data_IF_575562307319
#
_entry.id   IF_575562307319
#
_cell.length_a   1.000
_cell.length_b   1.000
_cell.length_c   1.000
_cell.angle_alpha   90.00
_cell.angle_beta   90.00
_cell.angle_gamma   90.00
#
_symmetry.space_group_name_H-M   'P 1'
#
loop_
_entity.id
_entity.type
_entity.pdbx_description
1 polymer ?
#
# COMPACT_ATOMS: atom_id res chain seq x y z
N UNK A 1 15.71 41.80 34.86
CA UNK A 1 14.93 41.20 35.26
C UNK A 1 14.37 40.02 34.17
N UNK A 2 14.12 38.54 33.80
CA UNK A 2 13.74 37.52 32.99
C UNK A 2 12.62 38.06 31.95
N UNK A 3 12.69 37.44 31.16
CA UNK A 3 12.95 36.21 30.42
C UNK A 3 12.43 35.78 29.08
N UNK A 4 12.85 35.06 28.09
CA UNK A 4 12.64 34.38 26.98
C UNK A 4 11.51 34.60 25.78
N UNK A 5 11.80 34.95 24.61
CA UNK A 5 11.84 33.74 23.22
C UNK A 5 11.01 32.68 23.29
N UNK A 6 10.17 32.76 22.17
CA UNK A 6 9.94 31.82 21.02
C UNK A 6 8.78 32.13 19.97
N UNK A 7 9.27 32.15 18.48
CA UNK A 7 8.85 32.23 17.38
C UNK A 7 8.61 30.63 16.53
N UNK A 8 7.18 30.63 16.30
CA UNK A 8 6.57 29.26 15.80
C UNK A 8 6.53 29.55 14.58
N UNK A 9 6.57 28.67 13.75
CA UNK A 9 6.52 28.00 11.87
C UNK A 9 5.42 27.94 11.94
N UNK A 10 4.76 28.05 10.10
CA UNK A 10 3.68 27.28 9.96
C UNK A 10 4.03 27.31 8.48
N UNK A 11 3.89 26.13 7.75
CA UNK A 11 4.81 25.63 6.31
C UNK A 11 2.94 25.30 5.65
N UNK A 12 3.08 25.53 5.20
CA UNK A 12 1.05 24.87 3.97
C UNK A 12 1.49 23.66 3.59
N UNK A 13 0.12 22.73 3.61
CA UNK A 13 -0.33 22.02 2.34
C UNK A 13 -1.54 21.50 1.89
N UNK A 14 -1.79 21.35 0.98
CA UNK A 14 -3.03 20.97 -0.10
C UNK A 14 -3.80 19.83 0.51
N UNK A 15 -4.76 19.67 -0.06
CA UNK A 15 -5.14 19.68 -1.95
C UNK A 15 -6.68 19.38 -1.46
N UNK A 16 -7.53 20.10 -2.57
CA UNK A 16 -8.93 19.37 -3.01
C UNK A 16 -9.79 18.36 -2.72
N UNK A 17 -10.74 18.58 -2.62
CA UNK A 17 -12.19 19.04 -3.36
C UNK A 17 -12.50 17.24 -3.90
N UNK A 18 -14.14 17.30 -3.57
CA UNK A 18 -15.17 16.46 -3.99
C UNK A 18 -16.22 16.89 -5.43
N UNK A 19 -16.29 15.89 -6.23
CA UNK A 19 -17.69 16.49 -6.99
C UNK A 19 -18.72 15.71 -6.83
N UNK A 20 -19.78 15.97 -6.83
CA UNK A 20 -21.29 14.82 -6.50
C UNK A 20 -22.09 14.40 -8.04
N UNK A 21 -22.53 13.18 -7.60
CA UNK A 21 -23.73 13.27 -8.24
C UNK A 21 -24.59 12.41 -8.22
N UNK A 22 -25.94 12.38 -7.39
CA UNK A 22 -26.91 11.70 -6.79
C UNK A 22 -28.12 11.22 -7.74
N UNK A 23 -28.85 9.91 -7.75
CA UNK A 23 -30.16 9.97 -8.72
C UNK A 23 -30.35 8.28 -7.68
N UNK A 24 -31.34 8.19 -6.69
CA UNK A 24 -32.85 7.84 -6.64
C UNK A 24 -33.06 6.44 -7.28
N UNK A 25 -34.31 5.69 -6.21
CA UNK A 25 -34.53 5.43 -5.24
C UNK A 25 -34.83 4.26 -4.84
N UNK A 26 -35.08 3.60 -3.52
CA UNK A 26 -35.82 2.46 -2.54
C UNK A 26 -35.19 1.33 -2.59
N UNK A 27 -35.30 0.39 -1.53
CA UNK A 27 -36.13 0.43 -0.37
C UNK A 27 -35.90 -0.97 -0.03
N UNK A 28 -35.62 -1.10 1.54
CA UNK A 28 -35.65 -2.25 2.46
C UNK A 28 -35.30 -3.10 2.10
N UNK A 29 -34.56 -4.22 3.65
CA UNK A 29 -35.29 -4.67 4.53
C UNK A 29 -34.16 -5.28 5.55
N UNK A 30 -33.67 -5.29 6.69
CA UNK A 30 -32.23 -5.65 7.42
C UNK A 30 -32.46 -7.57 7.86
N UNK A 31 -31.37 -7.92 7.94
CA UNK A 31 -31.36 -9.41 8.56
C UNK A 31 -29.95 -9.26 9.74
N UNK A 32 -29.95 -9.64 10.30
CA UNK A 32 -29.06 -9.79 11.36
C UNK A 32 -27.68 -10.70 11.26
N UNK A 33 -26.25 -10.28 11.30
CA UNK A 33 -25.03 -10.63 10.59
C UNK A 33 -24.13 -10.84 11.90
N UNK A 34 -24.04 -12.22 12.19
CA UNK A 34 -22.80 -12.53 13.30
C UNK A 34 -21.61 -12.42 12.43
N UNK A 35 -20.97 -11.46 13.20
CA UNK A 35 -19.45 -11.10 12.39
C UNK A 35 -18.37 -12.05 12.92
N UNK A 36 -18.14 -13.30 11.26
CA UNK A 36 -16.97 -14.28 11.49
C UNK A 36 -15.72 -13.20 11.07
N UNK A 37 -14.99 -12.90 11.78
CA UNK A 37 -13.64 -12.42 11.46
C UNK A 37 -13.03 -13.70 10.77
N UNK A 38 -12.85 -13.03 9.52
CA UNK A 38 -11.75 -13.28 8.79
C UNK A 38 -10.74 -12.14 8.65
N UNK A 39 -9.46 -12.25 9.49
CA UNK A 39 -8.77 -11.08 9.32
C UNK A 39 -7.87 -10.71 8.05
N UNK A 40 -7.75 -8.78 8.06
CA UNK A 40 -7.56 -9.22 6.73
C UNK A 40 -5.93 -9.31 6.29
N UNK A 41 -5.72 -10.07 5.01
CA UNK A 41 -4.84 -10.08 4.61
C UNK A 41 -3.52 -8.82 4.40
N UNK A 42 -3.15 -8.48 5.64
CA UNK A 42 -1.82 -7.63 5.96
C UNK A 42 -0.69 -7.62 4.75
N UNK A 43 0.06 -6.88 4.53
CA UNK A 43 0.99 -6.80 3.82
C UNK A 43 2.41 -7.44 4.81
N UNK A 44 2.78 -8.08 4.04
CA UNK A 44 3.93 -8.78 4.72
C UNK A 44 5.61 -8.28 4.52
N UNK A 45 5.83 -7.73 5.77
CA UNK A 45 7.37 -6.92 5.57
C UNK A 45 8.29 -8.33 5.76
N UNK A 46 8.90 -8.65 5.00
CA UNK A 46 10.47 -9.64 4.89
C UNK A 46 11.47 -9.04 5.34
N UNK A 47 11.91 -9.12 6.17
CA UNK A 47 13.17 -8.92 6.62
C UNK A 47 14.73 -9.04 6.18
N UNK A 48 15.67 -8.72 5.55
CA UNK A 48 17.01 -9.51 4.70
C UNK A 48 18.08 -8.91 5.03
N UNK A 49 19.29 -9.45 5.48
CA UNK A 49 20.60 -8.54 5.31
C UNK A 49 21.34 -8.57 4.08
N UNK A 50 21.93 -8.29 4.14
CA UNK A 50 23.16 -7.84 2.97
C UNK A 50 23.70 -9.49 2.52
N UNK A 51 24.04 -9.53 1.20
CA UNK A 51 24.57 -11.23 0.73
C UNK A 51 25.72 -10.92 -0.34
N UNK A 52 26.39 -9.53 -0.54
CA UNK A 52 27.25 -9.06 -1.74
C UNK A 52 27.87 -8.07 -1.07
N UNK A 53 29.13 -7.61 -1.44
CA UNK A 53 30.19 -6.51 -1.83
C UNK A 53 29.94 -6.11 -3.08
N UNK A 54 29.16 -4.95 -3.74
CA UNK A 54 28.81 -4.85 -4.93
C UNK A 54 29.54 -3.50 -5.65
N UNK A 55 29.87 -2.58 -4.95
CA UNK A 55 30.85 -1.57 -5.65
C UNK A 55 31.29 -1.01 -4.13
N UNK A 56 32.59 -0.79 -3.94
CA UNK A 56 33.50 0.18 -2.69
C UNK A 56 34.82 1.33 -3.45
N UNK A 57 34.12 2.76 -3.04
CA UNK A 57 34.83 3.21 -3.14
C UNK A 57 35.63 4.32 -1.48
N UNK A 58 36.58 4.09 -1.09
CA UNK A 58 37.19 4.72 -0.23
C UNK A 58 36.92 4.21 1.35
N UNK A 59 36.24 2.89 1.50
CA UNK A 59 36.37 2.14 2.07
C UNK A 59 36.79 0.48 2.37
N UNK A 60 36.92 0.80 4.07
CA UNK A 60 37.96 -0.71 4.53
C UNK A 60 36.63 -1.16 5.44
N UNK A 61 37.08 -2.48 5.71
CA UNK A 61 36.98 -3.29 6.95
C UNK A 61 37.65 -2.45 8.51
N UNK A 62 37.07 -2.52 9.19
CA UNK A 62 37.67 -2.57 10.53
C UNK A 62 37.13 -4.12 11.14
N UNK A 63 38.15 -4.57 11.61
CA UNK A 63 38.41 -6.06 12.57
C UNK A 63 38.10 -7.47 11.39
N UNK A 64 38.81 -7.66 10.43
CA UNK A 64 38.87 -8.77 9.87
C UNK A 64 39.63 -8.56 8.50
N UNK A 65 39.35 -9.88 7.88
CA UNK A 65 39.57 -9.75 6.25
C UNK A 65 38.48 -10.39 5.36
N UNK A 66 37.18 -10.37 5.98
CA UNK A 66 35.64 -11.10 5.25
C UNK A 66 35.47 -9.66 4.45
N UNK A 67 34.43 -10.31 3.50
CA UNK A 67 34.03 -9.40 2.66
C UNK A 67 33.19 -8.57 3.15
N UNK A 68 32.84 -7.15 3.10
CA UNK A 68 32.44 -5.83 3.87
C UNK A 68 30.62 -6.13 4.09
N UNK A 69 30.09 -6.60 3.59
CA UNK A 69 28.67 -7.57 3.83
C UNK A 69 28.53 -8.16 4.77
N UNK A 70 29.61 -9.39 4.78
CA UNK A 70 29.61 -10.27 6.17
C UNK A 70 30.38 -9.84 7.58
N UNK A 71 30.62 -8.74 7.45
CA UNK A 71 31.54 -7.90 8.26
C UNK A 71 30.68 -7.21 9.29
N UNK A 72 29.41 -6.49 8.42
CA UNK A 72 28.24 -5.63 8.85
C UNK A 72 27.23 -7.02 8.95
N UNK A 73 26.91 -6.55 10.63
CA UNK A 73 26.14 -7.66 11.30
C UNK A 73 25.25 -8.08 10.29
N UNK A 74 24.68 -9.49 9.95
CA UNK A 74 24.03 -10.83 8.90
C UNK A 74 22.88 -10.74 9.96
N UNK A 75 22.35 -10.13 11.30
CA UNK A 75 21.10 -9.74 11.81
C UNK A 75 20.18 -9.13 10.93
N UNK A 76 19.08 -8.92 11.69
CA UNK A 76 17.42 -8.08 10.85
C UNK A 76 17.09 -6.93 12.33
N UNK A 77 17.61 -6.79 13.05
CA UNK A 77 17.63 -6.27 14.50
C UNK A 77 18.71 -5.54 14.93
N UNK A 78 18.76 -4.06 15.72
CA UNK A 78 19.38 -3.25 16.26
C UNK A 78 19.85 -3.75 17.30
N UNK A 79 20.93 -4.66 17.97
CA UNK A 79 21.85 -4.94 19.03
C UNK A 79 22.85 -4.62 19.36
N UNK A 80 23.55 -4.24 20.30
CA UNK A 80 24.78 -3.70 20.82
C UNK A 80 25.82 -4.56 20.69
N UNK A 81 26.03 -5.84 20.32
CA UNK A 81 26.52 -6.85 19.35
C UNK A 81 27.07 -6.36 18.37
N UNK A 82 26.49 -5.62 17.69
CA UNK A 82 26.64 -5.92 16.31
C UNK A 82 27.51 -4.48 16.15
N UNK A 83 27.81 -3.44 17.19
CA UNK A 83 28.83 -2.64 17.03
C UNK A 83 30.00 -3.06 17.96
N UNK A 84 30.77 -4.65 17.26
CA UNK A 84 31.72 -4.66 17.68
C UNK A 84 33.14 -4.19 17.27
N UNK A 85 34.32 -5.27 16.59
CA UNK A 85 35.41 -5.32 16.10
C UNK A 85 34.94 -4.82 14.13
N UNK A 86 34.36 -5.66 13.77
CA UNK A 86 33.82 -5.64 12.77
C UNK A 86 32.99 -4.42 11.55
N UNK A 87 33.21 -3.73 11.10
CA UNK A 87 32.40 -2.47 10.61
C UNK A 87 33.20 -2.35 9.20
N UNK A 88 32.20 -1.60 8.96
CA UNK A 88 32.90 -0.72 7.28
C UNK A 88 33.21 0.74 7.87
N UNK A 89 34.20 0.80 7.22
CA UNK A 89 34.75 2.40 7.74
C UNK A 89 35.03 2.94 6.08
N UNK A 90 34.70 4.38 6.35
CA UNK A 90 35.39 5.17 5.65
C UNK A 90 36.62 6.00 5.33
N UNK A 91 37.96 5.99 4.41
CA UNK A 91 39.61 5.83 4.83
C UNK A 91 39.23 7.79 5.42
N UNK A 92 40.04 7.20 6.50
CA UNK A 92 40.54 8.81 7.39
C UNK A 92 40.93 9.85 6.25
N UNK A 93 39.81 10.97 6.85
CA UNK A 93 39.79 12.53 5.99
C UNK A 93 40.31 12.35 4.37
N UNK A 94 38.81 11.28 3.76
CA UNK A 94 38.51 11.52 2.52
C UNK A 94 37.03 12.09 2.28
N UNK A 95 36.81 13.06 1.85
CA UNK A 95 35.45 14.04 1.89
C UNK A 95 34.30 12.80 1.39
N UNK A 96 34.36 12.04 0.80
CA UNK A 96 33.47 10.84 0.45
C UNK A 96 33.96 9.47 -0.03
N UNK A 97 33.45 8.58 0.79
CA UNK A 97 33.38 7.13 0.36
C UNK A 97 31.88 6.82 0.55
N UNK A 98 32.01 6.10 -0.44
CA UNK A 98 30.81 4.77 -0.74
C UNK A 98 30.93 3.46 -0.60
N UNK A 99 29.85 2.67 0.04
CA UNK A 99 29.44 0.97 -0.15
C UNK A 99 28.88 0.90 -1.17
N UNK A 100 28.90 -0.10 -1.76
CA UNK A 100 27.41 -0.66 -2.21
C UNK A 100 27.09 -2.17 -1.84
N UNK A 101 25.39 -2.53 -1.98
CA UNK A 101 25.64 -3.95 -0.88
C UNK A 101 23.99 -4.35 -1.84
N UNK A 102 24.19 -5.50 -1.86
CA UNK A 102 23.05 -6.46 -2.41
C UNK A 102 22.47 -7.64 -1.63
N UNK A 103 21.50 -7.94 -1.65
CA UNK A 103 20.55 -8.01 -1.11
C UNK A 103 19.52 -9.51 -2.29
N UNK A 104 20.66 -10.90 -2.31
CA UNK A 104 20.03 -12.18 -3.18
C UNK A 104 19.57 -13.33 -2.67
N UNK A 105 18.65 -12.80 -1.62
CA UNK A 105 18.16 -13.81 -0.48
C UNK A 105 17.14 -14.50 -1.43
N UNK A 106 16.57 -15.67 -1.45
CA UNK A 106 15.63 -16.62 -2.28
C UNK A 106 14.30 -16.59 -1.36
N UNK A 107 14.28 -16.01 -0.27
CA UNK A 107 13.08 -15.50 0.63
C UNK A 107 12.42 -14.26 0.10
N UNK A 108 13.46 -13.70 -0.63
CA UNK A 108 12.75 -12.05 -1.23
C UNK A 108 11.54 -12.51 -1.46
N UNK A 109 10.73 -11.57 -1.47
CA UNK A 109 9.41 -11.79 -1.96
C UNK A 109 9.40 -11.54 -3.47
N UNK A 110 8.85 -12.09 -4.54
CA UNK A 110 8.87 -11.59 -6.29
C UNK A 110 8.86 -9.91 -6.62
N UNK A 111 7.96 -9.31 -6.06
CA UNK A 111 8.39 -7.87 -6.01
C UNK A 111 8.66 -6.62 -4.60
N UNK A 112 8.83 -5.74 -4.96
CA UNK A 112 8.78 -4.48 -3.47
C UNK A 112 7.86 -3.49 -3.80
N UNK A 113 7.17 -3.23 -2.93
CA UNK A 113 6.28 -1.64 -3.05
C UNK A 113 6.76 -0.99 -2.05
N UNK A 114 7.82 -1.34 -0.49
CA UNK A 114 7.95 -0.30 0.34
C UNK A 114 9.49 -1.14 0.86
N UNK A 115 10.22 -0.25 0.43
CA UNK A 115 11.57 -0.66 1.80
C UNK A 115 12.02 -0.14 2.36
N UNK A 116 12.24 -0.48 3.67
CA UNK A 116 12.64 0.55 5.02
C UNK A 116 13.92 -0.01 5.32
N UNK A 117 15.26 0.80 4.96
CA UNK A 117 16.48 0.18 5.04
C UNK A 117 17.27 0.93 6.70
N UNK A 118 17.22 -0.04 7.17
CA UNK A 118 17.98 -0.05 8.34
C UNK A 118 19.10 0.05 8.60
N UNK A 119 19.96 0.45 9.43
CA UNK A 119 21.26 0.67 9.54
C UNK A 119 21.88 1.75 10.76
N UNK A 120 23.24 1.53 11.05
CA UNK A 120 23.39 2.40 12.23
C UNK A 120 24.83 3.14 11.59
N UNK A 121 25.16 3.82 12.02
CA UNK A 121 26.05 5.01 11.91
C UNK A 121 27.04 5.88 13.28
N UNK A 122 27.95 6.17 12.93
CA UNK A 122 29.38 7.35 14.11
C UNK A 122 30.17 7.42 13.44
N UNK A 123 30.81 8.54 14.14
CA UNK A 123 32.10 8.94 13.61
C UNK A 123 33.31 8.27 15.20
N UNK A 124 34.72 8.08 14.40
CA UNK A 124 35.59 7.53 15.22
C UNK A 124 37.09 8.48 14.91
N UNK A 125 37.79 8.61 15.66
CA UNK A 125 39.22 8.84 15.86
C UNK A 125 39.53 10.55 15.40
N UNK A 126 38.49 11.02 15.63
CA UNK A 126 37.84 12.35 15.06
C UNK A 126 37.21 12.47 14.08
N UNK A 127 36.68 11.73 13.38
CA UNK A 127 35.69 11.85 11.92
C UNK A 127 34.86 13.06 12.01
N UNK A 128 33.84 13.64 11.77
CA UNK A 128 32.80 14.61 11.82
C UNK A 128 32.10 14.35 10.39
N UNK A 129 30.70 14.12 10.51
CA UNK A 129 30.14 14.16 8.59
C UNK A 129 28.93 13.56 9.01
N UNK A 130 28.17 13.02 8.19
CA UNK A 130 27.31 12.44 7.66
C UNK A 130 27.08 11.12 6.70
N UNK A 131 25.84 10.45 7.04
CA UNK A 131 25.78 9.38 6.46
C UNK A 131 24.28 9.72 5.87
N UNK A 132 24.24 8.79 4.11
CA UNK A 132 22.66 8.83 3.75
C UNK A 132 22.86 7.41 3.56
N UNK A 133 21.66 6.75 2.54
CA UNK A 133 21.38 5.77 1.54
C UNK A 133 20.95 5.90 0.48
N UNK A 134 21.17 5.44 -0.43
CA UNK A 134 20.76 5.54 -1.46
C UNK A 134 20.16 4.13 -1.90
N UNK A 135 18.85 3.74 -2.72
CA UNK A 135 18.04 2.03 -2.68
C UNK A 135 18.14 2.40 -4.59
N UNK A 136 18.78 1.26 -4.79
CA UNK A 136 18.53 1.04 -6.63
C UNK A 136 17.93 -0.32 -6.58
N UNK A 137 17.51 -0.47 -7.88
CA UNK A 137 16.78 -1.65 -8.47
C UNK A 137 17.79 -2.05 -9.47
N UNK A 138 18.86 -3.00 -9.31
CA UNK A 138 20.06 -3.10 -9.72
C UNK A 138 21.29 -1.54 -10.23
N UNK A 139 20.99 -1.43 -11.04
CA UNK A 139 22.19 -0.15 -11.49
C UNK A 139 21.32 1.05 -11.65
N UNK A 140 19.99 0.95 -11.78
CA UNK A 140 19.07 2.24 -11.52
C UNK A 140 19.06 2.51 -10.41
N UNK A 141 18.80 3.99 -9.72
CA UNK A 141 18.84 4.64 -8.55
C UNK A 141 17.25 4.87 -8.81
N UNK A 142 16.45 4.55 -7.78
CA UNK A 142 15.33 4.31 -7.15
C UNK A 142 15.32 5.56 -6.49
N UNK A 143 15.93 5.93 -5.35
CA UNK A 143 15.78 7.22 -4.36
C UNK A 143 16.90 7.35 -3.15
N UNK A 144 16.87 8.35 -2.88
CA UNK A 144 17.95 9.06 -1.89
C UNK A 144 17.44 9.19 -0.73
N UNK A 145 17.89 8.64 0.04
CA UNK A 145 17.49 8.89 1.48
C UNK A 145 17.78 10.44 2.59
N UNK A 146 17.17 10.59 3.56
CA UNK A 146 17.82 11.69 4.06
C UNK A 146 18.79 11.89 4.33
N UNK A 147 20.20 12.93 4.87
CA UNK A 147 21.32 12.82 5.14
C UNK A 147 21.24 13.27 6.83
N UNK A 148 21.63 11.99 7.35
CA UNK A 148 21.88 12.05 8.58
C UNK A 148 23.23 12.41 9.57
N UNK A 149 23.49 13.56 10.09
CA UNK A 149 24.88 13.42 11.08
C UNK A 149 24.98 12.97 11.91
N UNK A 150 26.29 12.43 12.04
CA UNK A 150 26.85 11.41 13.05
C UNK A 150 27.39 12.56 13.53
N UNK A 151 27.30 11.70 15.18
CA UNK A 151 27.99 11.65 16.46
C UNK A 151 29.21 10.59 16.82
N UNK A 152 29.55 11.31 17.82
CA UNK A 152 30.67 10.06 18.60
C UNK A 152 29.92 8.48 18.68
N UNK A 153 29.07 8.52 19.09
CA UNK A 153 28.10 7.72 19.64
C UNK A 153 27.55 7.29 18.84
N UNK A 154 27.11 5.50 18.42
CA UNK A 154 26.30 4.86 17.24
C UNK A 154 25.04 5.68 17.54
N UNK A 155 24.08 5.69 16.50
CA UNK A 155 23.05 6.07 16.24
C UNK A 155 22.60 5.38 15.41
N UNK A 156 21.46 5.31 15.54
CA UNK A 156 19.91 4.25 14.55
C UNK A 156 19.42 4.96 13.44
N UNK A 157 19.37 4.42 12.67
CA UNK A 157 18.77 5.40 11.98
C UNK A 157 17.51 4.06 10.38
N UNK A 158 16.23 4.56 10.13
CA UNK A 158 15.20 3.64 9.61
C UNK A 158 15.04 5.09 8.58
N UNK A 159 15.30 4.55 7.05
CA UNK A 159 14.89 5.35 5.92
C UNK A 159 13.67 4.59 5.07
N UNK A 160 12.42 5.15 4.99
CA UNK A 160 11.27 4.78 4.19
C UNK A 160 11.27 4.81 2.86
N UNK A 161 11.65 3.88 1.80
CA UNK A 161 10.86 4.18 0.72
C UNK A 161 9.69 3.41 0.30
N UNK A 162 8.94 4.39 0.03
CA UNK A 162 6.95 3.77 -0.37
C UNK A 162 7.65 4.04 -1.86
N UNK A 163 5.84 3.25 -2.38
CA UNK A 163 5.65 3.37 -3.97
C UNK A 163 6.66 2.94 -4.76
N UNK A 164 7.18 2.42 -4.37
CA UNK A 164 8.43 1.19 -5.19
C UNK A 164 7.40 0.46 -6.30
N UNK A 165 8.26 0.41 -7.42
CA UNK A 165 8.12 -0.39 -8.59
C UNK A 165 8.92 -1.10 -8.87
N UNK A 166 9.82 -2.69 -8.06
CA UNK A 166 10.38 -3.55 -7.96
C UNK A 166 10.12 -4.92 -7.94
N UNK A 167 10.10 -5.04 -10.03
CA UNK A 167 9.33 -6.72 -10.08
C UNK A 167 10.15 -7.49 -9.96
N UNK A 168 11.25 -7.85 -8.96
CA UNK A 168 12.26 -8.51 -8.24
C UNK A 168 13.33 -7.85 -7.21
N UNK A 169 12.87 -8.21 -5.84
CA UNK A 169 13.16 -7.66 -5.08
C UNK A 169 14.98 -8.04 -4.58
N UNK A 170 15.18 -9.16 -5.35
CA UNK A 170 16.88 -9.80 -5.50
C UNK A 170 17.38 -8.72 -6.10
N UNK A 171 17.15 -7.66 -6.77
CA UNK A 171 18.17 -6.82 -7.29
C UNK A 171 17.95 -5.64 -6.53
N UNK A 172 17.24 -5.11 -5.81
CA UNK A 172 17.65 -4.08 -4.76
C UNK A 172 18.85 -4.16 -4.13
N UNK A 173 19.61 -2.81 -3.85
CA UNK A 173 21.14 -2.74 -3.47
C UNK A 173 20.28 -1.47 -2.67
N UNK A 174 21.48 -1.74 -1.88
CA UNK A 174 21.88 0.19 -1.13
C UNK A 174 23.25 0.75 -1.19
N UNK A 175 23.58 2.12 -1.65
CA UNK A 175 24.77 2.92 -1.46
C UNK A 175 24.81 3.09 -0.03
N UNK A 176 25.44 2.62 0.96
CA UNK A 176 25.91 3.78 1.98
C UNK A 176 26.78 5.17 1.19
N UNK A 177 26.12 6.31 1.55
CA UNK A 177 27.18 7.41 1.43
C UNK A 177 27.48 8.32 2.80
N UNK A 178 29.00 7.67 2.86
CA UNK A 178 29.98 8.51 3.62
C UNK A 178 30.31 9.91 3.43
N UNK A 179 29.65 10.74 4.24
CA UNK A 179 30.50 12.04 3.60
C UNK A 179 31.02 12.67 4.87
N UNK A 180 32.66 12.61 4.89
CA UNK A 180 33.49 13.59 6.12
C UNK A 180 33.63 14.86 5.92
N UNK A 181 33.13 15.53 6.97
CA UNK A 181 33.22 16.62 6.60
C UNK A 181 35.02 17.31 7.89
N UNK A 182 35.49 16.33 7.91
CA UNK A 182 36.76 16.94 9.20
C UNK A 182 37.83 16.27 8.32
N UNK A 183 39.03 16.64 8.57
CA UNK A 183 39.90 16.40 7.77
C UNK A 183 40.71 15.18 8.54
N UNK A 184 40.31 14.80 9.26
CA UNK A 184 41.14 13.77 10.33
C UNK A 184 39.71 12.55 10.44
N UNK A 185 40.09 11.63 11.41
CA UNK A 185 39.44 10.37 11.45
C UNK A 185 38.55 9.91 10.52
N UNK A 186 37.21 8.81 10.33
CA UNK A 186 36.56 8.11 9.92
C UNK A 186 35.31 7.89 10.52
N UNK A 187 34.35 7.93 9.66
CA UNK A 187 32.94 7.13 9.79
C UNK A 187 32.39 6.15 9.40
N UNK A 188 31.30 5.30 9.96
CA UNK A 188 31.21 4.12 10.39
C UNK A 188 30.21 3.93 10.52
N UNK A 189 29.67 2.30 9.79
CA UNK A 189 28.46 1.28 10.04
C UNK A 189 29.07 0.08 10.24
N UNK A 190 28.11 -0.63 11.34
CA UNK A 190 28.13 -1.98 11.65
C UNK A 190 27.35 -2.90 11.38
N UNK A 191 25.77 -2.34 10.78
CA UNK A 191 24.60 -2.78 10.27
C UNK A 191 24.51 -2.08 9.68
N UNK A 192 23.20 -3.11 8.59
CA UNK A 192 22.38 -2.82 7.31
C UNK A 192 21.67 -3.66 7.44
N UNK A 193 20.24 -3.71 7.45
CA UNK A 193 19.29 -4.71 6.82
C UNK A 193 18.24 -4.29 5.55
N UNK A 194 17.62 -4.79 5.38
CA UNK A 194 16.02 -4.01 4.40
C UNK A 194 15.06 -4.92 4.99
N UNK A 195 14.13 -4.06 5.38
CA UNK A 195 12.43 -4.70 5.72
C UNK A 195 11.56 -4.11 4.57
N UNK A 196 11.49 -5.58 3.53
CA UNK A 196 10.95 -5.72 2.11
C UNK A 196 10.00 -5.57 2.26
N UNK A 197 8.79 -4.98 1.94
CA UNK A 197 7.18 -5.19 1.67
C UNK A 197 6.89 -5.41 0.31
N UNK A 198 6.42 -6.90 0.07
CA UNK A 198 6.42 -7.12 -1.23
C UNK A 198 4.63 -7.27 -1.54
N UNK A 199 4.52 -7.48 -2.92
CA UNK A 199 3.62 -7.85 -3.33
C UNK A 199 2.97 -9.12 -3.27
N UNK A 200 2.35 -9.47 -2.51
CA UNK A 200 1.64 -11.07 -2.43
C UNK A 200 0.52 -11.60 -2.63
N UNK A 201 -0.17 -10.34 -3.42
CA UNK A 201 -1.52 -10.91 -3.63
C UNK A 201 -2.06 -12.35 -4.33
N UNK A 202 -2.92 -12.85 -3.97
CA UNK A 202 -3.11 -14.03 -4.44
C UNK A 202 -4.25 -13.94 -5.24
N UNK A 203 -5.17 -12.90 -5.56
CA UNK A 203 -6.23 -12.60 -6.33
C UNK A 203 -7.40 -12.13 -5.44
N UNK A 204 -8.03 -12.57 -5.42
CA UNK A 204 -9.65 -11.29 -5.39
C UNK A 204 -10.61 -12.69 -4.81
N UNK A 205 -11.46 -12.13 -3.92
CA UNK A 205 -12.33 -13.06 -3.59
C UNK A 205 -13.52 -13.61 -4.25
N UNK A 206 -13.91 -14.73 -5.07
CA UNK A 206 -15.37 -14.64 -5.99
C UNK A 206 -15.92 -15.04 -4.80
N UNK A 207 -17.40 -14.75 -5.16
CA UNK A 207 -18.44 -15.10 -4.76
C UNK A 207 -19.64 -15.05 -5.87
N UNK A 208 -19.54 -16.76 -6.09
CA UNK A 208 -20.55 -17.25 -7.22
C UNK A 208 -21.44 -18.05 -6.38
N UNK A 209 -23.08 -17.25 -7.15
CA UNK A 209 -24.26 -17.13 -6.91
C UNK A 209 -24.92 -18.09 -8.11
N UNK A 210 -26.20 -18.80 -7.71
CA UNK A 210 -26.83 -19.58 -8.56
C UNK A 210 -27.79 -18.90 -9.79
N UNK A 211 -28.20 -18.03 -8.75
CA UNK A 211 -29.50 -16.64 -10.15
C UNK A 211 -28.43 -15.30 -10.14
N UNK A 212 -28.72 -14.53 -11.49
CA UNK A 212 -28.30 -13.44 -11.45
C UNK A 212 -28.56 -12.32 -10.76
N UNK A 213 -28.94 -12.23 -9.63
CA UNK A 213 -29.20 -11.19 -8.94
C UNK A 213 -29.05 -11.34 -7.81
N UNK A 214 -27.27 -12.02 -7.79
CA UNK A 214 -26.87 -12.25 -6.59
C UNK A 214 -27.84 -12.86 -4.95
N UNK A 215 -28.22 -13.88 -5.86
CA UNK A 215 -29.33 -14.61 -5.13
C UNK A 215 -29.14 -16.27 -5.45
N UNK A 216 -29.48 -17.11 -4.42
CA UNK A 216 -29.93 -18.44 -4.48
C UNK A 216 -28.27 -18.98 -3.81
N UNK A 217 -28.43 -20.59 -4.02
CA UNK A 217 -27.35 -21.21 -3.80
C UNK A 217 -25.59 -21.08 -4.30
N UNK A 218 -24.87 -20.33 -3.50
CA UNK A 218 -23.72 -19.87 -3.84
C UNK A 218 -22.06 -20.37 -3.35
N UNK A 219 -20.87 -20.40 -3.99
CA UNK A 219 -19.67 -21.07 -3.83
C UNK A 219 -18.93 -19.75 -3.95
N UNK A 220 -17.76 -20.15 -3.13
CA UNK A 220 -17.14 -18.59 -2.50
C UNK A 220 -15.38 -19.59 -2.97
N UNK A 221 -14.68 -19.04 -3.55
CA UNK A 221 -13.26 -19.01 -3.84
C UNK A 221 -12.77 -17.93 -4.19
N UNK A 222 -11.09 -18.36 -3.91
CA UNK A 222 -10.34 -17.18 -4.23
C UNK A 222 -9.70 -17.22 -5.81
N UNK A 223 -10.22 -16.61 -6.96
CA UNK A 223 -9.78 -16.48 -7.74
C UNK A 223 -8.09 -15.68 -8.21
N UNK A 224 -7.17 -16.11 -8.74
CA UNK A 224 -5.73 -15.90 -8.94
C UNK A 224 -5.81 -14.23 -9.76
N UNK A 225 -6.95 -14.86 -10.77
CA UNK A 225 -6.59 -13.45 -11.79
C UNK A 225 -8.60 -13.31 -12.38
N UNK A 226 -9.33 -12.39 -12.68
CA UNK A 226 -10.29 -12.67 -13.46
C UNK A 226 -9.87 -12.55 -15.04
N UNK A 227 -10.28 -13.67 -15.33
CA UNK A 227 -9.62 -13.98 -17.33
C UNK A 227 -10.47 -14.99 -17.16
N UNK A 228 -11.74 -14.94 -17.33
CA UNK A 228 -12.71 -16.36 -17.60
C UNK A 228 -13.31 -16.14 -18.87
N UNK A 229 -13.44 -17.22 -19.64
CA UNK A 229 -13.96 -17.84 -20.69
C UNK A 229 -14.83 -18.96 -20.50
N UNK A 230 -15.88 -18.66 -20.11
CA UNK A 230 -16.81 -20.26 -19.57
C UNK A 230 -17.17 -20.79 -21.17
N UNK A 231 -17.49 -20.14 -21.98
CA UNK A 231 -18.80 -20.31 -23.10
C UNK A 231 -20.20 -20.50 -22.66
N UNK A 232 -20.25 -22.08 -23.42
CA UNK A 232 -21.57 -22.37 -22.41
C UNK A 232 -21.47 -23.07 -21.37
N UNK A 233 -20.29 -23.30 -20.76
CA UNK A 233 -20.32 -23.88 -19.94
C UNK A 233 -20.87 -23.23 -18.36
N UNK A 234 -21.05 -24.29 -17.16
CA UNK A 234 -21.13 -23.93 -16.22
C UNK A 234 -19.87 -23.27 -15.56
N UNK A 235 -19.64 -22.11 -14.36
CA UNK A 235 -18.20 -21.43 -13.64
C UNK A 235 -18.08 -22.67 -13.02
N UNK A 236 -18.67 -23.56 -12.43
CA UNK A 236 -18.47 -24.30 -11.53
C UNK A 236 -19.40 -25.72 -11.52
N UNK A 237 -19.33 -27.09 -11.02
CA UNK A 237 -19.98 -28.10 -10.96
C UNK A 237 -20.97 -27.84 -10.50
N UNK A 238 -21.19 -27.10 -9.12
CA UNK A 238 -22.54 -27.08 -8.44
C UNK A 238 -23.39 -25.53 -8.95
N UNK A 239 -23.22 -25.28 -10.09
CA UNK A 239 -24.26 -24.07 -10.35
C UNK A 239 -24.72 -24.59 -12.07
N UNK A 240 -25.90 -23.39 -12.30
CA UNK A 240 -26.06 -23.53 -13.41
C UNK A 240 -25.34 -23.04 -14.58
N UNK A 241 -25.10 -23.92 -16.19
CA UNK A 241 -24.55 -22.95 -16.82
C UNK A 241 -25.01 -21.49 -17.51
N UNK A 242 -26.55 -21.35 -16.95
CA UNK A 242 -27.07 -20.27 -17.46
C UNK A 242 -27.70 -19.79 -16.32
N UNK A 243 -28.09 -18.35 -16.31
CA UNK A 243 -28.77 -17.62 -14.77
C UNK A 243 -27.97 -17.26 -14.06
N UNK A 244 -26.33 -17.11 -13.83
CA UNK A 244 -25.32 -17.39 -12.61
C UNK A 244 -25.14 -15.71 -12.41
N UNK A 245 -24.56 -15.19 -11.38
CA UNK A 245 -23.80 -14.13 -11.39
C UNK A 245 -22.33 -14.35 -10.17
N UNK A 246 -21.43 -13.59 -10.69
CA UNK A 246 -20.19 -13.53 -9.18
C UNK A 246 -20.09 -12.28 -9.30
N UNK A 247 -19.69 -11.94 -7.96
CA UNK A 247 -19.18 -11.34 -7.58
C UNK A 247 -17.15 -10.79 -6.51
N UNK A 248 -16.63 -10.63 -7.51
CA UNK A 248 -15.64 -10.62 -6.47
C UNK A 248 -14.60 -9.67 -6.22
N UNK A 249 -14.83 -9.61 -4.40
CA UNK A 249 -14.27 -8.24 -3.84
C UNK A 249 -12.85 -8.54 -3.14
N UNK A 250 -12.17 -7.24 -2.74
CA UNK A 250 -10.79 -7.33 -2.64
C UNK A 250 -9.96 -5.96 -2.33
N UNK A 251 -8.92 -6.09 -2.66
CA UNK A 251 -7.99 -4.96 -2.80
C UNK A 251 -7.01 -5.13 -4.18
N UNK A 252 -7.09 -3.51 -5.16
CA UNK A 252 -6.05 -3.75 -6.09
C UNK A 252 -5.06 -2.80 -5.90
N UNK A 253 -3.55 -3.34 -6.22
CA UNK A 253 -2.33 -2.13 -5.67
C UNK A 253 -1.94 -2.15 -7.14
N UNK A 254 -1.50 -0.68 -7.47
CA UNK A 254 -0.75 -0.56 -8.85
C UNK A 254 0.35 -0.41 -8.41
N UNK A 255 1.33 -0.66 -9.51
CA UNK A 255 2.65 -0.56 -10.29
C UNK A 255 3.34 0.74 -9.76
N UNK A 256 2.59 1.90 -10.61
CA UNK A 256 2.85 2.78 -10.67
C UNK A 256 2.01 4.06 -10.00
N UNK A 257 2.28 5.66 -9.60
CA UNK A 257 1.21 6.62 -8.98
C UNK A 257 0.96 6.98 -10.54
N UNK A 258 -0.07 6.76 -11.41
CA UNK A 258 -0.55 7.38 -11.95
C UNK A 258 -2.07 6.78 -12.37
N UNK A 259 -2.79 7.61 -13.57
CA UNK A 259 -4.21 7.18 -13.71
C UNK A 259 -3.87 6.23 -14.98
N UNK A 260 -4.72 4.49 -13.93
CA UNK A 260 -4.80 3.90 -14.27
C UNK A 260 -6.39 3.75 -15.27
N UNK A 261 -6.16 3.35 -16.75
CA UNK A 261 -7.37 2.69 -16.96
C UNK A 261 -8.00 1.03 -17.27
N UNK A 262 -8.63 1.27 -16.23
CA UNK A 262 -9.63 -0.23 -16.27
C UNK A 262 -10.10 -0.99 -17.38
N UNK A 263 -10.17 -2.31 -17.84
CA UNK A 263 -11.14 -2.53 -18.46
C UNK A 263 -11.57 -3.61 -18.52
N UNK A 264 -12.86 -3.84 -18.73
CA UNK A 264 -13.78 -4.90 -18.32
C UNK A 264 -14.04 -5.46 -20.10
N UNK A 265 -13.84 -7.02 -20.10
CA UNK A 265 -14.98 -7.19 -21.39
C UNK A 265 -15.82 -8.40 -20.50
N UNK A 266 -17.01 -8.76 -21.11
CA UNK A 266 -18.26 -9.48 -20.40
C UNK A 266 -18.79 -9.59 -21.54
N UNK A 267 -19.63 -10.90 -21.40
CA UNK A 267 -21.26 -11.37 -22.04
C UNK A 267 -21.79 -12.04 -20.98
N UNK A 268 -22.81 -11.84 -20.18
CA UNK A 268 -23.49 -10.56 -19.92
C UNK A 268 -23.24 -9.43 -19.28
N UNK A 269 -23.50 -8.76 -18.12
CA UNK A 269 -23.64 -7.02 -17.76
C UNK A 269 -22.35 -7.23 -16.73
N UNK A 270 -21.93 -6.16 -16.59
CA UNK A 270 -20.61 -6.26 -15.66
C UNK A 270 -20.69 -4.89 -14.76
N UNK A 271 -20.35 -4.68 -13.97
CA UNK A 271 -19.84 -3.21 -13.42
C UNK A 271 -18.75 -3.31 -12.52
N UNK A 272 -17.77 -2.04 -12.29
CA UNK A 272 -16.71 -2.35 -11.78
C UNK A 272 -16.45 -0.78 -11.12
N UNK A 273 -16.48 -1.16 -9.15
CA UNK A 273 -16.63 -0.04 -8.27
C UNK A 273 -14.49 0.20 -7.88
N UNK A 274 -13.96 0.88 -8.12
CA UNK A 274 -12.66 0.98 -7.55
C UNK A 274 -12.82 1.99 -6.28
N UNK A 275 -12.34 1.87 -5.27
CA UNK A 275 -12.10 3.36 -3.96
C UNK A 275 -13.56 3.64 -3.60
N UNK A 276 -14.76 2.56 -3.87
CA UNK A 276 -15.99 3.52 -3.50
C UNK A 276 -16.75 4.09 -4.90
N UNK A 277 -16.04 4.30 -6.14
CA UNK A 277 -16.62 4.91 -7.49
C UNK A 277 -16.67 4.29 -8.14
N UNK A 278 -17.95 3.44 -8.76
CA UNK A 278 -18.26 3.25 -9.42
C UNK A 278 -17.45 3.80 -11.27
N UNK A 279 -16.55 2.96 -11.91
CA UNK A 279 -16.27 3.34 -12.88
C UNK A 279 -16.54 2.63 -14.22
N UNK A 280 -16.67 1.69 -14.04
CA UNK A 280 -17.54 0.58 -14.99
C UNK A 280 -19.42 0.33 -14.98
N UNK A 281 -20.27 0.56 -15.37
CA UNK A 281 -21.46 0.36 -15.03
C UNK A 281 -22.64 0.01 -16.32
N UNK A 282 -22.53 -1.11 -16.80
CA UNK A 282 -22.78 -1.94 -18.09
C UNK A 282 -23.84 -3.31 -17.65
N UNK A 283 -24.84 -2.92 -16.93
CA UNK A 283 -25.52 -3.92 -16.25
C UNK A 283 -26.69 -4.15 -16.90
N UNK A 284 -26.46 -4.34 -18.35
CA UNK A 284 -27.78 -5.13 -19.26
C UNK A 284 -27.07 -6.62 -19.58
N UNK A 285 -27.96 -7.15 -20.61
CA UNK A 285 -28.15 -8.10 -21.27
C UNK A 285 -27.41 -7.88 -22.70
N UNK A 286 -25.83 -8.71 -22.76
CA UNK A 286 -25.53 -8.57 -24.45
C UNK A 286 -24.38 -8.86 -24.36
N UNK A 287 -23.91 -9.56 -25.75
CA UNK A 287 -22.77 -10.02 -25.70
C UNK A 287 -21.29 -9.68 -25.92
N UNK A 288 -20.31 -10.33 -25.71
CA UNK A 288 -19.16 -9.60 -25.47
C UNK A 288 -18.71 -8.25 -25.59
N UNK A 289 -18.72 -7.48 -24.65
CA UNK A 289 -18.39 -6.14 -24.98
C UNK A 289 -17.00 -5.88 -24.00
N UNK A 290 -16.25 -4.89 -24.34
CA UNK A 290 -14.91 -4.36 -23.77
C UNK A 290 -15.95 -3.05 -23.32
N UNK A 291 -16.06 -2.68 -21.82
CA UNK A 291 -16.04 -1.21 -21.52
C UNK A 291 -14.79 -0.64 -20.50
N UNK A 292 -14.95 0.14 -20.13
CA UNK A 292 -13.47 0.86 -19.84
C UNK A 292 -13.77 2.71 -18.51
N UNK A 293 -12.87 2.32 -17.78
CA UNK A 293 -13.15 3.45 -16.55
C UNK A 293 -11.87 3.94 -16.27
N UNK A 294 -11.57 5.39 -15.84
CA UNK A 294 -10.42 5.36 -15.10
C UNK A 294 -10.12 5.62 -13.53
N UNK A 295 -9.02 5.33 -12.70
CA UNK A 295 -8.96 5.45 -11.68
C UNK A 295 -7.81 6.17 -11.36
N UNK A 296 -7.28 7.09 -10.14
CA UNK A 296 -5.96 7.92 -9.92
C UNK A 296 -5.21 6.71 -8.89
N UNK A 297 -4.47 6.05 -8.64
CA UNK A 297 -3.74 5.40 -8.24
C UNK A 297 -2.50 5.07 -7.51
N UNK A 298 -2.01 5.28 -6.11
CA UNK A 298 -1.10 5.50 -5.57
C UNK A 298 0.07 4.35 -5.96
N UNK A 299 1.66 3.93 -6.32
CA UNK A 299 2.38 2.88 -6.28
C UNK A 299 2.04 2.22 -5.11
N UNK A 300 1.72 0.80 -4.74
CA UNK A 300 1.68 0.38 -3.67
C UNK A 300 0.68 0.23 -2.58
N UNK A 301 0.29 1.22 -2.84
CA UNK A 301 -1.38 1.50 -1.97
C UNK A 301 -2.33 0.47 -2.68
N UNK A 302 -2.76 -0.03 -1.58
CA UNK A 302 -4.33 -1.21 -1.74
C UNK A 302 -5.64 0.33 -1.93
N UNK A 303 -6.19 -0.55 -2.96
CA UNK A 303 -7.70 -0.09 -2.87
C UNK A 303 -8.81 -1.00 -3.05
N UNK A 304 -9.76 -0.80 -2.56
CA UNK A 304 -11.07 -1.71 -2.50
C UNK A 304 -11.35 -1.50 -4.04
N UNK A 305 -11.55 -2.81 -4.51
CA UNK A 305 -11.73 -2.91 -5.41
C UNK A 305 -13.41 -4.48 -5.37
N UNK A 306 -14.77 -4.42 -6.17
CA UNK A 306 -14.87 -4.67 -6.36
C UNK A 306 -15.69 -4.60 -7.71
N UNK A 307 -15.71 -6.03 -8.28
CA UNK A 307 -16.33 -6.41 -9.42
C UNK A 307 -17.12 -7.31 -9.65
N UNK A 308 -18.67 -7.03 -10.29
CA UNK A 308 -19.56 -7.57 -9.83
C UNK A 308 -20.27 -8.01 -11.84
N UNK A 309 -20.31 -9.25 -11.97
CA UNK A 309 -20.97 -9.90 -12.94
C UNK A 309 -22.09 -10.98 -13.13
N UNK A 310 -23.16 -10.40 -14.39
CA UNK A 310 -24.23 -11.74 -14.65
C UNK A 310 -24.12 -12.51 -15.86
N UNK A 311 -24.44 -13.62 -15.94
CA UNK A 311 -24.68 -14.25 -17.21
C UNK A 311 -26.04 -14.95 -16.94
N UNK A 312 -26.79 -14.19 -18.53
CA UNK A 312 -28.32 -14.68 -18.38
C UNK A 312 -28.34 -15.91 -18.98
N UNK A 313 -28.06 -15.61 -20.41
CA UNK A 313 -28.19 -16.95 -21.38
C UNK A 313 -27.03 -17.14 -22.26
N UNK A 314 -26.39 -17.93 -22.68
CA UNK A 314 -25.57 -18.65 -23.91
C UNK A 314 -23.89 -18.43 -23.46
N UNK A 315 -23.11 -17.70 -24.29
CA UNK A 315 -21.92 -17.96 -23.56
C UNK A 315 -21.49 -16.70 -22.67
N UNK A 316 -20.76 -16.99 -21.39
CA UNK A 316 -19.71 -16.75 -20.61
C UNK A 316 -18.97 -15.73 -20.48
N UNK A 317 -18.53 -14.32 -20.89
CA UNK A 317 -16.87 -14.23 -20.57
C UNK A 317 -17.12 -13.36 -19.27
N UNK A 318 -15.52 -13.12 -18.58
CA UNK A 318 -15.72 -11.89 -17.91
C UNK A 318 -14.20 -11.64 -17.45
N UNK A 319 -13.58 -10.44 -17.96
CA UNK A 319 -11.95 -10.44 -17.57
C UNK A 319 -11.88 -9.08 -17.22
N UNK A 320 -10.96 -8.77 -16.37
CA UNK A 320 -10.45 -7.26 -15.57
C UNK A 320 -8.58 -7.57 -16.12
N UNK A 321 -8.95 -6.11 -16.91
CA UNK A 321 -7.18 -5.75 -17.21
C UNK A 321 -7.10 -4.19 -16.54
N UNK A 322 -6.01 -3.61 -17.43
CA UNK A 322 -5.85 -2.48 -16.72
C UNK A 322 -4.27 -2.06 -17.72
N UNK A 323 -4.53 -0.57 -17.60
CA UNK A 323 -3.19 0.13 -18.84
C UNK A 323 -3.18 1.33 -17.91
N UNK A 324 -1.77 1.58 -17.80
CA UNK A 324 -1.52 3.28 -17.36
C UNK A 324 -0.07 3.62 -18.62
N UNK A 325 0.19 5.03 -18.43
CA UNK A 325 1.51 5.09 -18.94
C UNK A 325 2.65 4.74 -19.00
N UNK A 326 3.07 3.77 -18.09
CA UNK A 326 4.23 3.06 -17.53
C UNK A 326 3.77 1.57 -17.51
N UNK A 327 2.48 1.03 -17.00
CA UNK A 327 1.80 -0.23 -17.33
C UNK A 327 1.15 -0.74 -18.58
N UNK A 328 1.69 -1.78 -19.35
CA UNK A 328 0.82 -1.99 -20.82
C UNK A 328 0.12 -2.77 -20.51
N UNK A 329 -0.88 -2.58 -21.40
CA UNK A 329 -2.59 -3.44 -21.01
C UNK A 329 -2.01 -5.11 -21.57
N UNK A 330 -3.25 -5.28 -19.88
CA UNK A 330 -2.81 -6.63 -19.67
C UNK A 330 -4.08 -7.22 -18.65
N UNK A 331 -3.77 -8.19 -18.05
CA UNK A 331 -4.65 -9.20 -17.35
C UNK A 331 -4.17 -8.20 -16.08
N UNK A 332 -5.27 -8.13 -15.08
CA UNK A 332 -4.40 -7.25 -13.84
C UNK A 332 -3.84 -8.68 -12.97
N UNK A 333 -2.58 -8.89 -12.69
CA UNK A 333 -1.70 -9.92 -12.25
C UNK A 333 -2.16 -10.39 -10.45
N UNK A 334 -1.92 -11.21 -10.49
CA UNK A 334 -2.53 -11.82 -9.63
C UNK A 334 -1.92 -11.06 -8.16
N UNK A 335 -0.77 -10.67 -8.15
CA UNK A 335 0.42 -10.12 -7.17
C UNK A 335 -0.30 -8.67 -6.87
N UNK A 336 -0.92 -8.26 -7.85
CA UNK A 336 -1.45 -7.13 -8.03
C UNK A 336 -3.10 -7.08 -6.83
N UNK A 337 -3.77 -8.34 -7.07
CA UNK A 337 -5.01 -8.37 -6.17
C UNK A 337 -5.12 -9.39 -4.64
N UNK A 338 -5.30 -8.43 -4.33
CA UNK A 338 -5.52 -8.76 -2.50
C UNK A 338 -7.16 -9.85 -2.63
N UNK A 339 -7.23 -10.52 -2.32
CA UNK A 339 -8.68 -10.70 -1.63
C UNK A 339 -9.53 -10.30 -0.78
N UNK A 340 -10.89 -10.17 -0.87
CA UNK A 340 -11.41 -9.57 0.61
C UNK A 340 -12.32 -10.29 1.49
N UNK A 341 -12.55 -10.61 2.53
CA UNK A 341 -13.17 -11.03 3.33
C UNK A 341 -14.49 -12.31 2.69
N UNK A 342 -14.36 -13.35 2.89
CA UNK A 342 -15.15 -14.66 2.01
C UNK A 342 -17.04 -14.34 2.84
N UNK A 343 -17.68 -13.32 2.12
CA UNK A 343 -18.51 -12.84 2.40
C UNK A 343 -19.04 -11.51 2.08
N UNK A 344 -20.85 -11.51 1.94
CA UNK A 344 -21.50 -10.12 1.33
C UNK A 344 -20.50 -8.87 1.81
N UNK A 345 -20.02 -7.94 0.68
CA UNK A 345 -19.69 -6.74 1.30
C UNK A 345 -20.60 -6.78 2.48
N UNK A 346 -19.72 -6.05 3.27
CA UNK A 346 -20.32 -5.17 4.59
C UNK A 346 -20.90 -4.04 3.69
N UNK A 347 -22.11 -4.21 4.36
CA UNK A 347 -23.10 -2.88 3.33
C UNK A 347 -22.36 -1.20 4.35
N UNK A 348 -22.32 -0.71 3.08
CA UNK A 348 -21.77 0.58 2.79
C UNK A 348 -22.63 1.40 3.32
N UNK A 349 -23.08 1.77 4.42
CA UNK A 349 -24.18 2.15 5.06
C UNK A 349 -23.93 4.06 4.62
N UNK A 350 -24.75 4.57 2.86
CA UNK A 350 -24.34 5.73 2.73
C UNK A 350 -25.11 6.38 3.48
N UNK A 351 -24.32 7.53 4.26
CA UNK A 351 -25.18 8.14 5.30
C UNK A 351 -25.89 9.42 4.32
N UNK A 352 -26.87 9.36 3.84
CA UNK A 352 -28.11 10.15 3.42
C UNK A 352 -27.88 11.37 3.85
N UNK A 353 -27.42 12.66 3.52
CA UNK A 353 -27.85 13.80 3.94
C UNK A 353 -29.10 13.94 4.41
N UNK A 354 -29.22 14.80 5.53
CA UNK A 354 -30.85 15.26 5.89
C UNK A 354 -31.46 16.45 4.50
N UNK A 355 -31.92 17.00 4.35
CA UNK A 355 -32.83 18.04 3.47
C UNK A 355 -32.58 19.30 4.31
N UNK A 356 -31.54 20.55 3.49
CA UNK A 356 -30.72 21.23 4.76
C UNK A 356 -29.41 21.73 4.52
N UNK A 357 -28.33 19.90 4.64
CA UNK A 357 -27.19 20.21 4.96
C UNK A 357 -26.55 20.23 3.78
N UNK A 358 -25.54 21.52 3.72
CA UNK A 358 -24.79 21.81 2.57
C UNK A 358 -23.42 21.74 2.01
N UNK A 359 -22.83 21.45 3.60
CA UNK A 359 -21.37 20.99 3.62
C UNK A 359 -21.11 20.74 5.22
N UNK A 360 -20.63 19.77 5.90
CA UNK A 360 -19.89 18.93 7.00
C UNK A 360 -18.54 18.60 6.37
N UNK A 361 -17.35 19.30 6.86
CA UNK A 361 -16.12 18.38 6.64
C UNK A 361 -15.54 17.86 7.77
N UNK A 362 -15.48 16.86 8.47
CA UNK A 362 -15.37 15.83 9.72
C UNK A 362 -13.88 15.59 9.11
N UNK A 363 -12.93 16.11 9.76
CA UNK A 363 -11.94 15.23 9.99
C UNK A 363 -11.09 14.12 10.77
N UNK A 364 -11.51 13.08 10.83
CA UNK A 364 -10.51 11.54 11.29
C UNK A 364 -9.98 11.90 11.60
N UNK A 365 -8.96 11.69 12.56
CA UNK A 365 -7.40 11.71 13.07
C UNK A 365 -7.30 10.02 13.55
N UNK A 366 -6.95 9.28 12.47
CA UNK A 366 -7.38 7.76 12.23
C UNK A 366 -5.92 7.00 12.96
N UNK A 367 -6.41 6.53 14.51
CA UNK A 367 -4.84 6.26 14.83
C UNK A 367 -5.08 4.90 15.12
N UNK A 368 -5.49 4.30 14.46
CA UNK A 368 -6.30 2.65 13.84
C UNK A 368 -6.86 2.04 15.20
N UNK A 369 -7.83 2.77 16.07
CA UNK A 369 -8.53 2.47 17.19
C UNK A 369 -9.34 2.31 16.91
N UNK A 370 -10.39 1.47 17.78
CA UNK A 370 -11.95 1.49 17.67
C UNK A 370 -12.62 3.28 18.14
N UNK A 371 -13.41 3.79 17.09
CA UNK A 371 -13.81 5.33 16.71
C UNK A 371 -13.53 5.98 18.41
N UNK A 372 -12.93 6.71 18.71
CA UNK A 372 -12.98 6.93 20.25
C UNK A 372 -13.98 8.54 19.85
N UNK A 373 -15.15 8.83 20.08
CA UNK A 373 -16.11 9.68 20.27
C UNK A 373 -15.52 11.02 20.80
N UNK A 374 -14.71 10.85 21.81
CA UNK A 374 -14.13 12.36 22.96
C UNK A 374 -13.31 12.56 22.18
N UNK A 375 -12.98 12.38 20.84
CA UNK A 375 -11.81 13.33 19.64
C UNK A 375 -12.11 14.09 18.77
N UNK A 376 -13.28 14.31 18.79
CA UNK A 376 -14.38 15.22 17.74
C UNK A 376 -14.11 16.51 17.49
N UNK A 377 -13.38 17.30 17.01
CA UNK A 377 -13.29 18.69 17.30
C UNK A 377 -13.83 19.16 15.96
N UNK A 378 -14.99 20.08 15.78
CA UNK A 378 -15.22 21.16 15.15
C UNK A 378 -14.71 22.27 14.87
N UNK A 379 -14.11 22.12 13.12
CA UNK A 379 -13.25 22.95 13.35
C UNK A 379 -13.87 24.26 12.42
N UNK A 380 -14.77 24.02 11.74
CA UNK A 380 -15.88 25.38 11.18
C UNK A 380 -17.46 25.14 11.77
N UNK A 381 -18.15 26.04 12.04
CA UNK A 381 -19.44 25.96 11.99
C UNK A 381 -19.80 27.26 12.16
N UNK A 382 -20.83 28.46 11.22
CA UNK A 382 -21.55 29.50 11.41
C UNK A 382 -22.01 29.92 12.92
N UNK A 383 -20.95 30.53 14.42
CA UNK A 383 -21.94 30.92 14.98
C UNK A 383 -23.64 31.16 15.27
N UNK A 384 -24.51 30.81 14.77
CA UNK A 384 -25.85 31.33 16.08
C UNK A 384 -26.73 30.30 15.86
N UNK A 385 -26.69 28.98 17.37
CA UNK A 385 -27.60 28.23 17.78
C UNK A 385 -28.73 29.52 18.31
N UNK A 386 -29.87 29.59 17.42
CA UNK A 386 -31.05 29.74 17.44
C UNK A 386 -31.86 28.91 17.49
N UNK A 387 -31.71 27.76 18.31
CA UNK A 387 -32.91 27.10 19.02
C UNK A 387 -32.71 25.48 18.20
N UNK A 388 -32.22 24.75 19.67
CA UNK A 388 -32.36 23.55 20.31
C UNK A 388 -32.19 22.07 18.92
N UNK A 389 -31.01 22.31 17.99
CA UNK A 389 -31.88 21.60 17.29
C UNK A 389 -30.37 20.68 17.27
N UNK A 390 -29.25 20.50 18.50
CA UNK A 390 -28.27 20.15 18.62
C UNK A 390 -28.78 18.43 18.72
N UNK A 391 -29.84 17.54 18.76
CA UNK A 391 -29.99 16.68 19.36
C UNK A 391 -30.80 15.36 18.14
N UNK A 392 -30.96 15.56 17.41
CA UNK A 392 -30.92 14.43 16.32
C UNK A 392 -30.07 13.57 15.55
N UNK A 393 -28.80 14.04 15.32
CA UNK A 393 -27.86 13.55 14.77
C UNK A 393 -26.88 12.99 15.76
N UNK A 394 -26.79 13.57 16.66
CA UNK A 394 -25.82 12.76 18.21
C UNK A 394 -27.25 11.29 18.91
N UNK A 395 -28.96 11.59 18.51
CA UNK A 395 -29.36 10.32 19.00
C UNK A 395 -29.32 9.36 17.73
N UNK A 396 -29.40 9.69 16.54
CA UNK A 396 -29.18 8.55 15.52
C UNK A 396 -28.10 8.06 15.51
N UNK A 397 -26.92 8.49 15.79
CA UNK A 397 -25.19 8.10 15.97
C UNK A 397 -25.53 7.21 16.98
N UNK A 398 -26.18 7.51 18.37
CA UNK A 398 -26.22 6.75 19.53
C UNK A 398 -27.35 5.28 19.28
N UNK A 399 -27.58 5.20 17.96
CA UNK A 399 -28.54 3.99 17.37
C UNK A 399 -28.05 2.82 17.48
N UNK A 400 -27.05 3.24 16.60
CA UNK A 400 -26.74 2.33 15.51
C UNK A 400 -25.16 1.53 15.58
N UNK A 401 -24.57 1.71 17.24
CA UNK A 401 -23.34 1.20 17.46
C UNK A 401 -23.73 -0.04 18.33
#
# INVERSE_FOLDING_TARGET
MNRAIRTLRTLPVFSLAFLAACHGSSSEKGDDLEASETAPSALVSSSVSPSSDEAMSGIWAGGGSAPIHGLMDDGVSFAASDRGGSFARSAPARTSSTLTLGYHDSAMPGGASKVVVNYDGWAINGGAGSLRVKLYDGATLLATGPLHGLTTTPGNFSDTFASLDVADARLLRTELLFENSAAAGSLVSSIIWLDVTGRSGTGLQGQYFDNIDFTGASVSRVDATVDFNWGAAAPLTDLGAETFSVRWTGKVSADHTETYTFYTTSDDGIRLTVNGMRIIDNWTAHGAIENSGTSALQAGEPYDIVLEYFENTGNAVATLSWSSPSTPKGIIPRENLFPGPAGPPIPVTKLDCPPGFINEVFRDDFDGTALDTTKWDVIQGNNNPSGGAFTQLTKMLRANV
#
